data_IF_968289746286
#
_entry.id   IF_968289746286
#
_cell.length_a   1.000
_cell.length_b   1.000
_cell.length_c   1.000
_cell.angle_alpha   90.00
_cell.angle_beta   90.00
_cell.angle_gamma   90.00
#
_symmetry.space_group_name_H-M   'P 1'
#
loop_
_entity.id
_entity.type
_entity.pdbx_description
1 polymer ?
#
# COMPACT_ATOMS: atom_id res chain seq x y z
N UNK A 1 -22.20 -23.45 43.53
CA UNK A 1 -21.89 -22.26 42.95
C UNK A 1 -21.44 -22.07 41.59
N UNK A 2 -22.14 -22.69 40.39
CA UNK A 2 -21.49 -21.87 38.98
C UNK A 2 -21.42 -20.82 38.88
N UNK A 3 -20.69 -20.01 38.69
CA UNK A 3 -20.82 -18.94 38.30
C UNK A 3 -20.56 -18.64 36.46
N UNK A 4 -21.93 -18.31 35.82
CA UNK A 4 -22.29 -18.48 34.61
C UNK A 4 -21.03 -17.60 33.82
N UNK A 5 -20.02 -17.97 33.29
CA UNK A 5 -19.20 -17.66 32.00
C UNK A 5 -20.42 -17.24 30.98
N UNK A 6 -21.39 -16.06 30.85
CA UNK A 6 -21.66 -15.55 29.74
C UNK A 6 -20.62 -14.97 29.08
N UNK A 7 -19.56 -15.29 28.40
CA UNK A 7 -18.70 -14.22 27.99
C UNK A 7 -18.39 -14.55 26.45
N UNK A 8 -19.57 -13.44 25.75
CA UNK A 8 -19.09 -13.93 24.02
C UNK A 8 -19.58 -14.92 23.27
N UNK A 9 -20.43 -15.21 23.18
CA UNK A 9 -21.29 -15.82 21.93
C UNK A 9 -20.68 -15.42 20.62
N UNK A 10 -19.95 -15.74 20.06
CA UNK A 10 -19.20 -15.47 19.31
C UNK A 10 -20.05 -14.94 17.96
N UNK A 11 -20.33 -14.04 17.11
CA UNK A 11 -21.25 -13.75 15.98
C UNK A 11 -21.21 -15.33 14.86
N UNK A 12 -19.93 -16.40 15.50
CA UNK A 12 -20.72 -17.08 14.50
C UNK A 12 -21.73 -18.28 15.26
N UNK A 13 -22.34 -18.02 16.59
CA UNK A 13 -23.65 -18.59 17.01
C UNK A 13 -24.40 -17.73 16.32
N UNK A 14 -24.54 -16.70 15.56
CA UNK A 14 -25.76 -16.18 14.92
C UNK A 14 -25.40 -16.04 13.62
N UNK A 15 -24.86 -17.12 12.92
CA UNK A 15 -25.27 -17.78 11.47
C UNK A 15 -24.37 -16.93 10.61
N UNK A 16 -23.08 -16.33 11.14
CA UNK A 16 -21.97 -15.63 10.21
C UNK A 16 -20.72 -16.19 10.51
N UNK A 17 -20.06 -15.94 9.00
CA UNK A 17 -19.04 -16.52 8.52
C UNK A 17 -17.99 -15.46 7.97
N UNK A 18 -16.94 -15.35 9.26
CA UNK A 18 -15.88 -14.49 8.87
C UNK A 18 -15.20 -14.72 8.13
N UNK A 19 -14.55 -14.12 6.91
CA UNK A 19 -13.94 -14.38 5.86
C UNK A 19 -12.47 -14.44 6.15
N UNK A 20 -11.85 -13.36 6.68
CA UNK A 20 -10.80 -13.04 7.53
C UNK A 20 -9.51 -14.41 7.59
N UNK A 21 -10.04 -15.44 8.80
CA UNK A 21 -9.59 -16.17 8.61
C UNK A 21 -9.13 -17.73 7.71
N UNK A 22 -10.11 -17.14 6.31
CA UNK A 22 -10.27 -18.28 5.01
C UNK A 22 -9.26 -18.08 4.64
N UNK A 23 -8.84 -16.33 4.44
CA UNK A 23 -8.06 -15.83 3.83
C UNK A 23 -6.46 -15.51 4.34
N UNK A 24 -6.11 -15.12 5.26
CA UNK A 24 -5.22 -14.78 6.20
C UNK A 24 -4.37 -16.74 6.23
N UNK A 25 -4.77 -17.48 6.16
CA UNK A 25 -3.37 -18.70 6.58
C UNK A 25 -3.48 -18.65 5.13
N UNK A 26 -3.94 -19.36 3.98
CA UNK A 26 -3.37 -19.69 2.81
C UNK A 26 -2.08 -18.59 2.51
N UNK A 27 -2.10 -17.42 3.04
CA UNK A 27 -1.11 -16.33 2.04
C UNK A 27 0.09 -16.00 2.87
N UNK A 28 -0.27 -16.92 4.21
CA UNK A 28 1.18 -16.37 4.89
C UNK A 28 2.04 -16.96 4.83
N UNK A 29 2.42 -18.09 4.05
CA UNK A 29 3.46 -19.00 3.92
C UNK A 29 3.68 -19.86 2.51
N UNK A 30 3.16 -19.33 1.56
CA UNK A 30 3.01 -19.81 0.44
C UNK A 30 3.24 -19.22 -0.80
N UNK A 31 3.16 -17.87 -0.50
CA UNK A 31 3.57 -17.14 -1.50
C UNK A 31 5.52 -16.21 -1.09
N UNK A 32 5.89 -16.14 0.16
CA UNK A 32 6.88 -15.36 0.42
C UNK A 32 7.91 -16.23 1.28
N UNK A 33 7.53 -17.54 1.05
CA UNK A 33 8.56 -18.68 1.69
C UNK A 33 8.56 -18.27 3.56
N UNK A 34 7.02 -17.51 4.12
CA UNK A 34 7.57 -17.94 5.65
C UNK A 34 8.24 -16.23 5.82
N UNK A 35 8.43 -15.76 5.06
CA UNK A 35 9.13 -13.70 5.13
C UNK A 35 7.57 -12.95 5.07
N UNK A 36 7.24 -12.48 6.53
CA UNK A 36 6.41 -11.69 6.54
C UNK A 36 6.78 -10.40 6.62
N UNK A 37 6.52 -9.62 4.97
CA UNK A 37 6.67 -8.36 4.86
C UNK A 37 5.92 -7.26 5.63
N UNK A 38 6.41 -6.35 6.55
CA UNK A 38 5.63 -5.19 7.09
C UNK A 38 5.18 -4.60 6.09
N UNK A 39 3.62 -3.96 5.96
CA UNK A 39 2.91 -3.43 4.93
C UNK A 39 3.27 -1.92 5.12
N UNK A 40 3.84 -1.55 6.14
CA UNK A 40 4.71 -0.07 6.49
C UNK A 40 5.96 0.04 5.82
N UNK A 41 7.03 -1.36 5.93
CA UNK A 41 8.40 -1.46 5.41
C UNK A 41 8.52 -1.10 4.29
N UNK A 42 7.43 -1.90 3.24
CA UNK A 42 7.54 -2.16 1.82
C UNK A 42 6.82 -0.65 1.44
N UNK A 43 5.77 0.07 1.73
CA UNK A 43 5.75 1.53 1.30
C UNK A 43 7.14 2.18 1.47
N UNK A 44 7.85 2.45 2.59
CA UNK A 44 9.07 3.11 2.60
C UNK A 44 9.94 3.21 1.67
N UNK A 45 9.48 1.55 1.24
CA UNK A 45 10.60 1.80 -0.45
C UNK A 45 10.06 2.68 -1.29
N UNK A 46 10.99 3.73 -1.83
CA UNK A 46 10.75 4.46 -3.14
C UNK A 46 9.79 3.52 -4.06
N UNK A 47 10.30 2.77 -4.79
CA UNK A 47 9.30 2.09 -5.85
C UNK A 47 7.96 2.05 -5.80
N UNK A 48 7.79 1.34 -4.47
CA UNK A 48 6.32 1.08 -3.98
C UNK A 48 5.46 2.43 -3.49
N UNK A 49 6.04 3.43 -3.20
CA UNK A 49 5.36 4.48 -3.03
C UNK A 49 5.25 5.18 -4.42
N UNK A 50 5.99 5.24 -5.24
CA UNK A 50 6.23 5.98 -6.82
C UNK A 50 4.93 5.50 -7.25
N UNK A 51 4.75 4.04 -7.75
CA UNK A 51 3.94 3.37 -8.51
C UNK A 51 2.67 3.69 -7.84
N UNK A 52 2.19 3.57 -6.48
CA UNK A 52 1.27 3.65 -6.06
C UNK A 52 0.58 4.91 -6.16
N UNK A 53 1.32 6.00 -5.99
CA UNK A 53 1.14 7.62 -6.45
C UNK A 53 1.20 8.10 -7.39
N UNK A 54 1.57 7.30 -8.43
CA UNK A 54 1.62 7.71 -10.10
C UNK A 54 -0.07 6.74 -9.94
N UNK A 55 -0.07 5.62 -9.82
CA UNK A 55 -1.58 5.23 -10.41
C UNK A 55 -2.48 6.31 -10.21
N UNK A 56 -2.66 6.08 -8.61
CA UNK A 56 -3.70 7.08 -7.48
C UNK A 56 -3.80 8.72 -8.50
N UNK A 57 -2.55 9.43 -8.72
CA UNK A 57 -2.78 10.38 -9.18
C UNK A 57 -3.20 10.58 -10.39
N UNK A 58 -2.52 9.64 -11.50
CA UNK A 58 -3.19 9.74 -12.65
C UNK A 58 -4.51 9.26 -12.90
N UNK A 59 -5.28 8.74 -12.03
CA UNK A 59 -6.85 8.45 -12.28
C UNK A 59 -7.82 9.50 -10.82
N UNK A 60 -7.24 9.71 -10.20
CA UNK A 60 -8.38 10.91 -9.37
C UNK A 60 -7.75 12.08 -10.15
N UNK A 61 -7.04 12.79 -10.99
CA UNK A 61 -7.18 13.66 -11.80
C UNK A 61 -7.97 13.94 -12.96
N UNK A 62 -8.75 12.63 -13.08
CA UNK A 62 -9.46 12.55 -14.37
C UNK A 62 -10.49 12.92 -13.53
N UNK A 63 -11.68 13.67 -14.83
CA UNK A 63 -13.02 14.14 -14.21
C UNK A 63 -14.20 12.89 -14.10
N UNK A 64 -14.74 12.61 -13.02
CA UNK A 64 -15.95 11.77 -12.97
C UNK A 64 -16.98 12.42 -13.56
N UNK A 65 -17.71 12.13 -14.56
CA UNK A 65 -18.84 12.75 -14.94
C UNK A 65 -20.06 12.04 -14.91
N UNK A 66 -20.71 12.53 -14.73
CA UNK A 66 -22.64 11.64 -14.38
C UNK A 66 -22.79 12.20 -16.14
N UNK A 67 -23.22 11.15 -17.05
CA UNK A 67 -23.74 10.72 -18.63
C UNK A 67 -25.08 10.76 -18.46
N UNK A 68 -25.75 11.10 -19.62
CA UNK A 68 -27.00 10.76 -19.59
C UNK A 68 -27.69 10.49 -21.37
N UNK A 69 -27.91 9.43 -21.55
CA UNK A 69 -28.49 9.32 -22.85
C UNK A 69 -29.98 9.78 -23.34
N UNK A 70 -30.02 10.74 -24.20
CA UNK A 70 -31.12 11.59 -24.69
C UNK A 70 -31.80 10.21 -25.62
N UNK A 71 -33.03 10.41 -25.65
CA UNK A 71 -34.09 9.51 -26.95
C UNK A 71 -33.63 8.70 -28.32
N UNK A 72 -32.48 9.85 -28.55
CA UNK A 72 -31.93 9.74 -29.94
C UNK A 72 -30.41 9.35 -29.90
N UNK A 73 -29.94 8.35 -28.80
CA UNK A 73 -28.65 7.73 -28.05
C UNK A 73 -27.65 9.00 -28.42
N UNK A 74 -28.00 10.36 -28.00
CA UNK A 74 -26.72 12.05 -27.50
C UNK A 74 -26.60 11.61 -26.34
N UNK A 75 -24.91 11.30 -25.57
CA UNK A 75 -24.76 11.15 -24.67
C UNK A 75 -24.38 12.87 -24.17
N UNK A 76 -24.63 13.34 -23.21
CA UNK A 76 -24.57 14.67 -22.46
C UNK A 76 -24.47 14.78 -21.22
N UNK A 77 -23.54 15.29 -20.44
CA UNK A 77 -22.74 15.57 -19.19
C UNK A 77 -24.00 16.71 -18.23
N UNK A 78 -24.79 15.85 -17.77
CA UNK A 78 -25.50 16.25 -16.72
C UNK A 78 -25.17 16.76 -14.90
N UNK A 79 -25.28 18.18 -15.11
CA UNK A 79 -24.44 18.93 -13.68
C UNK A 79 -25.60 18.92 -12.65
N UNK A 80 -27.20 18.17 -12.83
CA UNK A 80 -27.76 18.14 -11.55
C UNK A 80 -28.01 16.96 -11.38
N UNK A 81 -28.76 17.60 -9.71
CA UNK A 81 -28.68 16.26 -9.02
C UNK A 81 -28.10 15.60 -7.95
N UNK A 82 -28.24 14.70 -7.07
CA UNK A 82 -27.32 14.23 -5.79
C UNK A 82 -25.77 13.49 -6.76
N UNK A 83 -26.04 12.25 -7.74
CA UNK A 83 -25.25 11.68 -8.31
C UNK A 83 -24.66 12.82 -8.58
N UNK A 84 -24.34 13.27 -9.47
CA UNK A 84 -23.78 14.63 -9.60
C UNK A 84 -23.09 15.56 -9.09
N UNK A 85 -23.47 16.00 -8.12
CA UNK A 85 -22.52 16.54 -6.74
C UNK A 85 -21.81 15.48 -6.09
N UNK A 86 -22.33 14.24 -5.86
CA UNK A 86 -21.30 13.18 -4.81
C UNK A 86 -20.38 13.12 -6.23
N UNK A 87 -20.55 12.96 -7.19
CA UNK A 87 -19.27 12.67 -8.58
C UNK A 87 -18.16 14.00 -8.49
N UNK A 88 -18.46 15.10 -8.16
CA UNK A 88 -18.00 16.70 -8.00
C UNK A 88 -17.62 16.69 -6.37
N UNK A 89 -18.11 15.96 -5.16
CA UNK A 89 -17.43 16.18 -3.35
C UNK A 89 -18.39 15.19 -3.01
N UNK A 90 -17.48 14.02 -3.11
CA UNK A 90 -18.09 13.24 -2.25
C UNK A 90 -18.30 13.17 -0.76
N UNK A 91 -17.67 13.96 0.23
CA UNK A 91 -17.80 14.22 1.36
C UNK A 91 -17.52 15.52 1.93
N UNK A 92 -17.69 15.98 3.07
CA UNK A 92 -17.61 17.76 3.12
C UNK A 92 -15.86 17.66 3.13
N UNK A 93 -15.16 16.63 3.84
CA UNK A 93 -13.56 16.45 4.43
C UNK A 93 -12.80 16.50 2.96
N UNK A 94 -12.92 16.11 2.08
CA UNK A 94 -12.60 15.46 0.74
C UNK A 94 -12.98 16.08 -0.51
N UNK A 95 -12.38 17.36 -1.66
CA UNK A 95 -12.58 16.98 -2.70
C UNK A 95 -12.52 16.13 -3.75
N UNK A 96 -12.74 15.19 -4.78
CA UNK A 96 -12.95 14.80 -5.58
C UNK A 96 -11.47 13.92 -5.64
N UNK A 97 -10.58 14.51 -5.75
CA UNK A 97 -8.93 14.20 -6.04
C UNK A 97 -8.74 13.54 -4.93
N UNK A 98 -8.82 14.10 -3.74
CA UNK A 98 -8.15 13.42 -2.78
C UNK A 98 -8.92 12.29 -2.06
N UNK A 99 -10.31 12.01 -2.22
CA UNK A 99 -11.39 11.01 -2.40
C UNK A 99 -10.66 10.16 -3.14
N UNK A 100 -10.39 10.18 -4.50
CA UNK A 100 -9.66 8.83 -5.45
C UNK A 100 -9.06 8.71 -5.13
N UNK A 101 -7.64 9.27 -4.98
CA UNK A 101 -6.17 8.75 -4.41
C UNK A 101 -6.05 8.19 -3.07
N UNK A 102 -7.33 8.63 -1.97
CA UNK A 102 -7.89 7.40 -0.85
C UNK A 102 -7.86 6.18 -1.47
N UNK A 103 -9.17 6.59 -2.46
CA UNK A 103 -9.75 5.16 -2.77
C UNK A 103 -9.02 4.19 -3.65
N UNK A 104 -7.80 4.33 -3.88
CA UNK A 104 -6.81 3.65 -5.12
C UNK A 104 -5.71 3.79 -4.11
N UNK A 105 -5.19 3.96 -3.53
CA UNK A 105 -4.38 3.87 -2.55
C UNK A 105 -4.71 3.00 -1.53
N UNK A 106 -5.99 2.73 -0.92
CA UNK A 106 -6.75 1.41 0.29
C UNK A 106 -6.32 0.28 -0.71
N UNK A 107 -7.20 0.37 -2.29
CA UNK A 107 -6.93 -0.66 -3.11
C UNK A 107 -5.91 -1.01 -3.55
N UNK A 108 -5.04 -0.22 -4.02
CA UNK A 108 -3.76 -0.83 -4.29
C UNK A 108 -2.55 -1.44 -2.79
N UNK A 109 -2.95 -0.97 -1.62
CA UNK A 109 -2.29 -1.33 -0.80
C UNK A 109 -2.76 -2.62 -0.26
N UNK A 110 -4.28 -2.59 0.26
CA UNK A 110 -4.66 -3.77 0.88
C UNK A 110 -5.96 -4.39 -0.10
N UNK A 111 -5.62 -4.09 -1.36
CA UNK A 111 -6.48 -5.21 -2.46
C UNK A 111 -7.78 -5.16 -2.31
N UNK A 112 -8.16 -3.85 -1.33
CA UNK A 112 -9.71 -3.74 -0.81
C UNK A 112 -9.76 -2.07 -0.67
N UNK A 113 -10.75 -1.65 -1.04
CA UNK A 113 -11.37 -0.13 -0.20
C UNK A 113 -12.68 -0.38 -0.73
N UNK A 114 -13.61 0.11 0.86
CA UNK A 114 -14.72 -0.32 1.18
C UNK A 114 -14.99 1.80 1.78
N UNK A 115 -16.65 1.72 0.81
CA UNK A 115 -16.72 3.09 0.87
C UNK A 115 -18.24 3.07 1.57
N UNK A 116 -18.27 3.74 2.77
CA UNK A 116 -19.61 3.67 3.44
C UNK A 116 -20.64 4.84 2.51
N UNK A 117 -21.69 4.54 2.24
CA UNK A 117 -22.98 5.47 2.08
C UNK A 117 -23.81 5.85 3.03
N UNK A 118 -23.09 7.55 3.23
CA UNK A 118 -24.32 8.10 4.61
C UNK A 118 -25.25 8.97 3.84
N UNK A 119 -26.50 8.13 4.47
CA UNK A 119 -27.57 8.47 3.83
C UNK A 119 -28.41 9.74 4.68
N UNK A 120 -29.05 10.47 4.34
CA UNK A 120 -29.91 11.55 4.79
C UNK A 120 -31.58 10.72 5.51
N UNK A 121 -32.10 11.64 6.51
CA UNK A 121 -33.58 11.81 6.66
C UNK A 121 -34.79 10.81 5.90
N UNK A 122 -33.81 10.93 4.18
CA UNK A 122 -34.93 10.51 3.28
C UNK A 122 -34.52 9.59 2.50
N UNK A 123 -33.64 9.27 3.13
CA UNK A 123 -32.66 8.02 2.49
C UNK A 123 -31.90 7.67 1.04
N UNK A 124 -31.71 9.12 0.38
CA UNK A 124 -30.52 9.48 -0.36
C UNK A 124 -29.29 9.83 0.23
N UNK A 125 -28.44 9.42 -0.58
CA UNK A 125 -26.97 9.26 -0.29
C UNK A 125 -26.73 10.42 -0.28
N UNK A 126 -26.13 10.93 1.19
CA UNK A 126 -25.60 12.69 1.05
C UNK A 126 -24.09 12.59 0.86
N UNK A 127 -23.36 11.85 1.24
CA UNK A 127 -21.89 11.81 1.32
C UNK A 127 -21.71 9.65 1.20
N UNK A 128 -20.41 9.68 0.67
CA UNK A 128 -19.54 8.57 0.66
C UNK A 128 -18.47 9.02 1.21
N UNK A 129 -18.11 8.09 2.31
CA UNK A 129 -17.02 7.82 3.11
C UNK A 129 -15.99 6.62 2.86
N UNK A 130 -15.10 6.89 2.84
CA UNK A 130 -13.64 5.59 2.48
C UNK A 130 -13.42 5.03 3.99
N UNK A 131 -13.69 4.07 4.23
CA UNK A 131 -13.51 3.28 5.53
C UNK A 131 -12.00 2.94 5.48
N UNK A 132 -11.16 2.87 6.45
CA UNK A 132 -10.05 1.54 7.03
C UNK A 132 -10.19 0.52 6.76
N UNK A 133 -9.51 -0.24 5.77
CA UNK A 133 -9.74 -1.99 5.77
C UNK A 133 -9.37 -2.65 6.78
N UNK A 134 -8.59 -2.16 8.22
CA UNK A 134 -8.08 -2.90 9.12
C UNK A 134 -9.74 -2.47 9.74
N UNK A 135 -10.61 -2.05 9.57
CA UNK A 135 -11.65 -1.90 10.88
C UNK A 135 -13.21 -2.31 9.92
N UNK A 136 -12.42 -3.31 8.91
CA UNK A 136 -14.08 -3.68 8.31
C UNK A 136 -13.63 -5.15 7.89
N UNK A 137 -14.85 -5.84 8.15
CA UNK A 137 -14.85 -7.60 8.66
C UNK A 137 -16.35 -7.86 7.59
N UNK A 138 -15.91 -8.53 6.39
CA UNK A 138 -16.95 -8.91 5.60
C UNK A 138 -17.61 -10.38 6.33
N UNK A 139 -18.82 -10.41 6.37
CA UNK A 139 -19.58 -11.42 6.94
C UNK A 139 -20.41 -12.03 6.02
N UNK A 140 -20.48 -13.42 6.06
CA UNK A 140 -21.38 -14.13 4.86
C UNK A 140 -22.61 -14.81 6.34
N UNK A 141 -23.22 -14.19 6.03
CA UNK A 141 -24.62 -15.05 6.14
C UNK A 141 -24.71 -16.99 5.95
N UNK A 142 -25.85 -17.45 6.40
CA UNK A 142 -26.02 -18.97 6.13
C UNK A 142 -26.72 -18.92 4.77
N UNK A 143 -27.42 -17.70 4.61
CA UNK A 143 -28.14 -17.22 2.93
C UNK A 143 -27.75 -17.32 2.02
N UNK A 144 -26.28 -16.74 2.21
CA UNK A 144 -25.05 -15.99 1.27
C UNK A 144 -25.38 -14.91 1.55
N UNK A 145 -26.50 -14.18 2.16
CA UNK A 145 -26.27 -12.56 1.95
C UNK A 145 -25.13 -12.20 2.82
N UNK A 146 -24.42 -10.63 2.38
CA UNK A 146 -22.97 -10.38 2.43
C UNK A 146 -23.39 -8.80 3.68
N UNK A 147 -22.77 -9.22 4.45
CA UNK A 147 -22.59 -7.79 5.69
C UNK A 147 -21.49 -7.55 5.83
N UNK A 148 -21.28 -6.41 6.34
CA UNK A 148 -20.18 -5.94 6.86
C UNK A 148 -19.97 -4.99 8.06
N UNK A 149 -18.92 -5.73 9.25
CA UNK A 149 -19.03 -5.12 10.44
C UNK A 149 -17.96 -4.22 10.25
N UNK A 150 -18.25 -3.33 11.14
CA UNK A 150 -17.45 -1.80 11.30
C UNK A 150 -16.87 -1.38 12.91
N UNK A 151 -15.86 -1.63 13.01
CA UNK A 151 -15.38 -1.36 14.38
C UNK A 151 -15.38 0.33 14.21
N UNK A 152 -15.56 1.13 14.92
CA UNK A 152 -15.19 2.29 15.50
C UNK A 152 -14.27 2.92 14.93
N UNK A 153 -14.79 4.43 13.85
CA UNK A 153 -13.79 5.02 13.49
C UNK A 153 -14.34 6.77 13.37
N UNK A 154 -14.01 7.77 14.56
CA UNK A 154 -14.57 8.64 14.51
C UNK A 154 -14.03 9.73 13.58
N UNK A 155 -13.66 9.25 12.06
CA UNK A 155 -13.60 9.98 11.01
C UNK A 155 -14.86 9.82 10.10
N UNK A 156 -15.03 8.74 10.32
CA UNK A 156 -16.43 8.28 9.48
C UNK A 156 -18.12 8.75 10.19
N UNK A 157 -17.82 9.23 11.61
CA UNK A 157 -18.95 8.91 12.13
C UNK A 157 -19.36 7.85 12.86
N UNK A 158 -18.43 6.90 12.56
CA UNK A 158 -18.83 5.97 13.78
C UNK A 158 -18.46 5.35 15.10
N UNK A 159 -19.35 5.43 16.04
CA UNK A 159 -18.82 5.61 17.57
C UNK A 159 -19.12 4.72 18.01
N UNK A 160 -19.40 3.22 17.74
CA UNK A 160 -19.60 1.72 18.01
C UNK A 160 -20.08 0.99 16.89
N UNK A 161 -19.23 -0.24 17.62
CA UNK A 161 -19.07 -0.96 16.56
C UNK A 161 -20.81 -1.74 15.55
N UNK A 162 -20.71 -1.57 13.92
CA UNK A 162 -22.05 -1.50 13.52
C UNK A 162 -22.00 -2.58 12.35
N UNK A 163 -23.17 -3.86 12.10
CA UNK A 163 -22.65 -3.99 10.98
C UNK A 163 -23.95 -3.98 10.19
N UNK A 164 -23.74 -3.36 8.86
CA UNK A 164 -24.36 -3.28 7.73
C UNK A 164 -24.38 -3.99 6.44
N UNK A 165 -25.26 -3.97 5.88
CA UNK A 165 -25.92 -4.81 4.73
C UNK A 165 -24.71 -4.48 3.52
N UNK A 166 -24.35 -5.44 2.74
CA UNK A 166 -23.78 -4.84 1.78
C UNK A 166 -24.61 -3.64 0.64
N UNK A 167 -25.77 -3.47 0.71
CA UNK A 167 -26.22 -2.29 -0.29
C UNK A 167 -25.88 -1.02 0.53
N UNK A 168 -25.42 -0.80 1.76
CA UNK A 168 -24.88 0.17 2.04
C UNK A 168 -23.69 0.54 1.69
N UNK A 169 -22.50 -0.36 1.84
CA UNK A 169 -21.25 -0.09 1.35
C UNK A 169 -20.99 -0.65 -0.50
N UNK A 170 -19.84 0.29 -0.89
CA UNK A 170 -19.32 -0.24 -2.06
C UNK A 170 -18.22 -0.64 -2.03
N UNK A 171 -18.06 -2.20 -1.84
CA UNK A 171 -16.45 -2.73 -2.02
C UNK A 171 -15.88 -2.91 -3.32
N UNK A 172 -14.66 -2.45 -3.69
CA UNK A 172 -13.86 -2.54 -5.13
C UNK A 172 -12.49 -3.16 -4.02
N UNK A 173 -12.12 -4.52 -5.11
CA UNK A 173 -11.79 -5.37 -5.04
C UNK A 173 -10.81 -5.17 -6.20
N UNK A 174 -9.18 -5.68 -5.48
CA UNK A 174 -8.02 -6.23 -6.54
C UNK A 174 -8.10 -7.34 -6.54
N UNK A 175 -7.97 -8.39 -8.07
CA UNK A 175 -7.49 -9.51 -8.17
C UNK A 175 -8.01 -10.43 -6.79
N UNK A 176 -8.89 -10.88 -7.34
CA UNK A 176 -9.93 -11.85 -6.52
C UNK A 176 -8.95 -13.21 -6.39
N UNK A 177 -8.15 -13.78 -6.09
CA UNK A 177 -7.82 -14.83 -6.10
C UNK A 177 -8.13 -16.23 -5.61
N UNK A 178 -8.19 -15.90 -4.52
CA UNK A 178 -8.94 -17.12 -3.67
C UNK A 178 -10.02 -16.80 -2.51
N UNK A 179 -11.02 -15.91 -3.14
CA UNK A 179 -12.30 -15.42 -2.52
C UNK A 179 -12.55 -14.57 -3.13
N UNK A 180 -13.83 -14.66 -3.92
CA UNK A 180 -14.69 -13.20 -4.27
C UNK A 180 -15.15 -12.18 -3.43
N UNK A 181 -15.30 -12.22 -2.02
CA UNK A 181 -15.30 -11.24 -1.44
C UNK A 181 -13.95 -10.55 -0.97
N UNK A 182 -12.54 -10.58 -1.22
CA UNK A 182 -11.78 -10.54 -0.93
C UNK A 182 -10.60 -10.24 -1.93
N UNK A 183 -10.10 -9.07 -1.97
CA UNK A 183 -9.47 -8.43 -2.83
C UNK A 183 -7.43 -8.52 -2.60
N UNK A 184 -6.68 -9.42 -3.11
CA UNK A 184 -4.77 -9.46 -3.10
C UNK A 184 -4.48 -7.73 -3.44
N UNK A 185 -3.79 -7.48 -2.44
CA UNK A 185 -3.06 -6.39 -2.95
C UNK A 185 -1.56 -6.59 -4.11
N UNK A 186 -1.24 -5.66 -4.69
CA UNK A 186 -0.03 -6.04 -5.94
C UNK A 186 1.18 -5.66 -4.88
N UNK A 187 0.99 -4.66 -3.36
CA UNK A 187 1.94 -4.54 -2.54
C UNK A 187 2.51 -6.28 -1.74
N UNK A 188 1.78 -7.09 -1.70
CA UNK A 188 1.89 -8.21 -1.31
C UNK A 188 2.34 -8.99 -2.48
N UNK A 189 2.36 -8.80 -3.46
CA UNK A 189 3.04 -9.66 -4.56
C UNK A 189 5.05 -9.01 -4.96
N UNK A 190 5.04 -7.70 -4.38
CA UNK A 190 6.02 -6.72 -4.73
C UNK A 190 6.61 -7.01 -2.87
N UNK A 191 6.17 -7.51 -2.47
CA UNK A 191 7.07 -7.07 -0.92
C UNK A 191 8.18 -7.81 -0.64
N UNK A 192 8.65 -8.88 -1.55
CA UNK A 192 9.38 -9.53 -0.98
C UNK A 192 10.93 -8.32 -1.61
N UNK A 193 10.71 -7.83 -3.23
CA UNK A 193 11.51 -6.87 -3.73
C UNK A 193 11.79 -6.03 -2.78
N UNK A 194 10.29 -5.12 -2.61
CA UNK A 194 10.64 -4.35 -1.54
C UNK A 194 10.96 -4.13 -0.69
N UNK A 195 11.27 -5.01 0.36
CA UNK A 195 12.29 -5.33 1.65
C UNK A 195 13.16 -5.84 1.19
N UNK A 196 13.66 -6.48 0.29
CA UNK A 196 15.29 -7.06 -0.33
C UNK A 196 15.71 -5.20 -0.55
N UNK A 197 14.88 -4.42 -1.69
CA UNK A 197 15.40 -3.07 -1.89
C UNK A 197 15.50 -1.59 -0.74
N UNK A 198 15.10 -2.49 -0.07
CA UNK A 198 14.80 -1.46 1.90
C UNK A 198 15.92 -1.76 2.53
N UNK A 199 16.09 -3.16 2.55
CA UNK A 199 17.70 -3.40 3.58
C UNK A 199 18.67 -2.83 2.75
N UNK A 200 18.91 -3.05 1.37
CA UNK A 200 20.07 -2.73 0.53
C UNK A 200 20.28 -0.99 0.75
N UNK A 201 19.12 -0.44 0.95
CA UNK A 201 19.36 1.05 1.19
C UNK A 201 19.43 1.25 2.76
N UNK A 202 19.06 0.80 4.08
CA UNK A 202 19.36 0.89 4.72
C UNK A 202 21.18 0.45 5.41
N UNK A 203 21.41 -0.60 4.48
CA UNK A 203 22.65 -1.38 4.67
C UNK A 203 23.64 0.16 4.19
N UNK A 204 23.17 0.50 2.93
CA UNK A 204 24.33 1.65 2.22
C UNK A 204 23.84 2.98 2.95
N UNK A 205 22.86 3.34 3.76
CA UNK A 205 22.39 4.75 4.75
C UNK A 205 23.49 4.44 6.09
N UNK A 206 23.19 3.37 6.30
CA UNK A 206 24.39 2.57 7.81
C UNK A 206 26.18 2.73 7.87
N UNK A 207 26.24 2.28 6.18
CA UNK A 207 27.68 2.52 5.69
C UNK A 207 28.25 4.36 5.89
N UNK A 208 27.46 4.84 4.85
CA UNK A 208 27.51 6.30 4.86
C UNK A 208 27.76 7.21 5.80
N UNK A 209 26.49 6.54 7.01
CA UNK A 209 26.34 7.13 8.53
C UNK A 209 27.84 6.85 9.33
N UNK A 210 28.24 5.75 8.65
CA UNK A 210 29.13 5.13 9.48
C UNK A 210 30.90 6.02 8.95
N UNK A 211 30.78 6.67 7.93
CA UNK A 211 31.53 7.53 7.00
C UNK A 211 32.76 6.60 6.17
N UNK A 212 31.68 5.94 5.73
CA UNK A 212 31.83 4.94 4.66
C UNK A 212 33.00 4.57 4.67
N UNK A 213 33.61 3.90 6.01
CA UNK A 213 35.14 2.83 6.44
C UNK A 213 34.16 1.57 6.77
N UNK A 214 34.47 0.89 6.14
CA UNK A 214 34.23 -0.27 6.71
C UNK A 214 34.83 -0.91 8.14
N UNK A 215 33.77 -1.80 8.81
CA UNK A 215 34.57 -2.15 10.31
C UNK A 215 35.88 -2.95 9.98
N UNK A 216 36.97 -2.42 10.80
CA UNK A 216 38.15 -3.04 10.75
C UNK A 216 38.19 -4.21 12.35
N UNK A 217 39.66 -4.53 11.56
CA UNK A 217 39.87 -5.49 13.01
C UNK A 217 41.04 -4.71 13.62
N UNK A 218 41.24 -4.80 14.78
CA UNK A 218 42.55 -4.05 15.34
C UNK A 218 43.40 -5.18 15.92
N UNK A 219 43.85 -5.76 15.32
CA UNK A 219 45.07 -6.32 16.63
C UNK A 219 46.14 -5.93 17.34
N UNK A 220 46.21 -6.54 18.18
CA UNK A 220 47.45 -6.44 19.06
C UNK A 220 47.89 -7.19 19.56
N UNK A 221 49.34 -7.08 19.55
CA UNK A 221 50.22 -8.20 20.00
C UNK A 221 50.57 -8.42 21.56
N UNK A 222 50.18 -9.49 21.29
CA UNK A 222 50.13 -10.20 23.30
C UNK A 222 48.84 -10.15 23.86
N UNK A 223 48.71 -10.83 24.54
CA UNK A 223 47.47 -10.91 25.42
C UNK A 223 47.09 -9.98 25.70
N UNK A 224 45.57 -9.31 25.60
CA UNK A 224 44.77 -8.25 26.46
C UNK A 224 43.42 -9.03 27.11
N UNK A 225 43.50 -8.29 28.36
CA UNK A 225 41.98 -8.74 29.28
C UNK A 225 40.64 -7.99 28.53
N UNK A 226 39.74 -8.93 29.09
CA UNK A 226 38.59 -8.74 28.33
C UNK A 226 38.21 -6.84 28.78
N UNK A 227 38.43 -6.18 30.06
CA UNK A 227 38.49 -4.97 30.03
C UNK A 227 38.57 -4.12 28.82
N UNK A 228 40.19 -4.24 29.09
CA UNK A 228 41.00 -3.47 28.11
C UNK A 228 40.20 -3.86 27.02
N UNK A 229 40.14 -4.79 26.05
CA UNK A 229 39.60 -5.11 25.10
C UNK A 229 38.06 -4.33 25.36
N UNK A 230 37.18 -4.35 25.69
CA UNK A 230 36.31 -3.34 25.83
C UNK A 230 36.37 -1.65 25.97
N UNK A 231 37.10 -1.64 26.69
CA UNK A 231 37.37 -0.04 26.98
C UNK A 231 38.30 0.81 25.27
N UNK A 232 38.88 -0.50 25.19
CA UNK A 232 39.72 0.06 23.51
C UNK A 232 38.78 0.37 22.67
N UNK A 233 37.71 -0.37 22.23
CA UNK A 233 36.51 -0.55 21.32
C UNK A 233 36.01 0.39 21.85
N UNK A 234 35.45 1.15 22.75
CA UNK A 234 34.19 2.36 23.58
C UNK A 234 35.26 3.36 22.85
N UNK A 235 36.35 3.54 23.30
CA UNK A 235 37.18 4.72 22.41
C UNK A 235 37.09 4.70 21.56
N UNK A 236 37.34 4.16 20.54
CA UNK A 236 37.59 3.72 19.01
C UNK A 236 36.02 4.02 18.62
N UNK A 237 34.85 3.55 19.31
CA UNK A 237 33.82 3.84 18.51
C UNK A 237 33.49 5.34 19.14
N UNK A 238 33.87 5.85 20.28
CA UNK A 238 33.84 7.24 20.59
C UNK A 238 34.54 8.32 19.83
N UNK A 239 35.92 7.65 19.37
CA UNK A 239 36.64 8.82 19.11
C UNK A 239 36.90 8.77 17.86
N UNK A 240 36.08 7.59 16.25
CA UNK A 240 36.15 7.48 15.49
C UNK A 240 35.06 7.24 14.54
N UNK A 241 34.06 6.86 15.11
CA UNK A 241 32.97 6.94 14.49
C UNK A 241 31.70 8.05 14.56
N UNK A 242 30.50 7.73 13.84
CA UNK A 242 29.63 8.90 13.17
C UNK A 242 30.37 9.88 13.32
N UNK A 243 30.38 11.23 14.12
CA UNK A 243 30.58 12.60 13.79
C UNK A 243 32.20 12.95 14.08
N UNK A 244 32.68 11.45 14.29
CA UNK A 244 34.11 11.79 14.11
C UNK A 244 34.84 10.86 13.15
N UNK A 245 34.08 10.43 12.16
CA UNK A 245 34.16 9.78 11.20
C UNK A 245 35.81 10.57 10.14
N UNK A 246 36.58 10.06 9.93
CA UNK A 246 37.56 10.89 9.03
C UNK A 246 38.67 11.09 9.31
N UNK A 247 38.62 11.42 11.69
CA UNK A 247 39.67 11.76 12.13
C UNK A 247 41.01 10.69 11.61
N UNK A 248 41.92 11.59 12.06
CA UNK A 248 43.48 10.66 12.00
C UNK A 248 43.59 9.77 13.13
N UNK A 249 43.41 8.18 13.31
CA UNK A 249 43.82 7.80 14.70
C UNK A 249 45.41 7.26 14.81
N UNK A 250 45.13 7.50 16.18
CA UNK A 250 46.98 6.78 16.55
C UNK A 250 47.19 6.04 17.27
N UNK A 251 47.46 4.40 16.81
CA UNK A 251 47.67 3.34 17.39
C UNK A 251 48.89 3.00 18.27
N UNK A 252 48.79 2.48 19.34
CA UNK A 252 50.18 2.66 20.13
C UNK A 252 50.24 0.95 20.59
N UNK A 253 51.27 0.83 21.11
CA UNK A 253 51.54 -0.38 21.27
C UNK A 253 51.98 -1.80 20.21
N UNK A 254 52.43 -0.81 18.91
CA UNK A 254 52.32 -2.15 18.29
C UNK A 254 50.99 -2.13 17.44
N UNK A 255 49.74 -2.13 18.07
CA UNK A 255 48.67 -2.32 17.47
C UNK A 255 48.66 -1.55 16.00
N UNK A 256 47.75 -2.90 15.20
CA UNK A 256 47.43 -2.99 13.81
C UNK A 256 46.01 -2.46 13.29
N UNK A 257 45.50 -1.86 12.36
CA UNK A 257 43.96 -1.27 12.11
C UNK A 257 44.11 -2.07 10.56
N UNK A 258 43.74 -3.05 10.54
CA UNK A 258 43.25 -3.69 9.31
C UNK A 258 41.92 -3.37 8.90
N UNK A 259 41.37 -2.62 8.16
CA UNK A 259 39.88 -2.21 7.45
C UNK A 259 39.72 -3.82 7.13
N UNK A 260 38.76 -4.55 7.18
CA UNK A 260 38.07 -5.65 6.27
C UNK A 260 37.60 -4.81 5.16
N UNK A 261 38.07 -4.15 4.00
CA UNK A 261 37.80 -4.11 2.84
C UNK A 261 36.93 -4.94 1.91
N UNK A 262 35.58 -4.75 2.52
CA UNK A 262 34.50 -5.02 1.09
C UNK A 262 34.74 -4.26 -0.28
N UNK A 263 35.11 -5.21 -0.86
CA UNK A 263 35.54 -4.72 -2.56
C UNK A 263 34.17 -4.07 -3.06
N UNK A 264 34.36 -3.15 -3.70
CA UNK A 264 33.51 -1.78 -4.18
C UNK A 264 32.20 -3.33 -4.96
N UNK A 265 31.36 -2.95 -3.87
CA UNK A 265 30.02 -3.99 -4.49
C UNK A 265 29.04 -2.95 -4.98
N UNK A 266 29.41 -1.32 -4.93
CA UNK A 266 29.06 -0.50 -5.25
C UNK A 266 28.11 -0.56 -6.57
N UNK A 267 28.78 -1.00 -7.80
CA UNK A 267 27.79 -1.01 -8.97
C UNK A 267 26.80 -2.17 -8.87
N UNK A 268 27.31 -3.48 -8.34
CA UNK A 268 26.37 -4.53 -8.00
C UNK A 268 24.93 -4.05 -6.97
N UNK A 269 25.78 -3.54 -5.81
CA UNK A 269 24.46 -2.46 -4.89
C UNK A 269 23.56 -1.79 -5.65
N UNK A 270 23.92 -1.19 -6.66
CA UNK A 270 22.85 0.06 -7.16
C UNK A 270 22.08 -1.13 -8.57
N UNK A 271 22.80 -1.70 -9.42
CA UNK A 271 21.93 -2.50 -10.04
C UNK A 271 21.30 -3.38 -9.56
N UNK A 272 21.39 -4.11 -8.62
CA UNK A 272 20.26 -4.97 -7.46
C UNK A 272 19.50 -4.04 -7.15
N UNK A 273 19.47 -2.17 -6.61
CA UNK A 273 18.46 -1.79 -6.29
C UNK A 273 17.60 -1.58 -7.40
N UNK A 274 18.10 -1.45 -8.59
CA UNK A 274 17.25 -1.15 -9.95
C UNK A 274 16.59 -2.19 -10.36
N UNK A 275 17.25 -3.01 -10.32
CA UNK A 275 16.37 -4.13 -10.40
C UNK A 275 15.03 -5.16 -9.30
N UNK A 276 15.68 -4.93 -8.40
CA UNK A 276 14.23 -4.77 -7.48
C UNK A 276 13.21 -3.99 -7.34
N UNK A 277 13.61 -2.61 -7.73
CA UNK A 277 12.44 -1.36 -8.04
C UNK A 277 11.86 -1.75 -9.67
N UNK A 278 12.26 -2.31 -11.13
CA UNK A 278 11.69 -2.97 -12.08
C UNK A 278 11.19 -4.28 -11.22
N UNK A 279 11.22 -4.69 -10.68
CA UNK A 279 10.10 -5.83 -10.47
C UNK A 279 8.94 -5.06 -9.76
N UNK A 280 9.53 -4.26 -9.06
CA UNK A 280 8.22 -4.13 -7.90
C UNK A 280 7.43 -3.13 -9.33
N UNK A 281 7.83 -2.27 -10.49
CA UNK A 281 6.68 -1.82 -11.44
C UNK A 281 6.45 -2.49 -12.20
N UNK A 282 7.25 -3.86 -12.95
CA UNK A 282 5.84 -4.75 -13.31
C UNK A 282 4.86 -5.42 -12.54
N UNK A 283 5.13 -6.07 -11.18
CA UNK A 283 3.68 -6.35 -10.11
C UNK A 283 2.39 -4.91 -10.44
N UNK A 284 2.98 -4.00 -10.51
CA UNK A 284 1.73 -2.56 -10.61
C UNK A 284 1.58 -2.43 -12.04
N UNK A 285 2.24 -3.19 -12.96
CA UNK A 285 2.79 -2.75 -14.46
C UNK A 285 2.77 -1.33 -14.69
N UNK A 286 3.25 -0.69 -14.41
CA UNK A 286 3.56 0.88 -13.88
C UNK A 286 5.24 0.67 -15.05
N UNK A 287 5.37 1.22 -16.46
CA UNK A 287 6.46 1.55 -17.03
C UNK A 287 7.79 1.72 -16.36
N UNK A 288 8.81 1.37 -15.68
CA UNK A 288 9.86 1.63 -14.81
C UNK A 288 10.54 3.49 -15.51
N UNK A 289 10.77 4.11 -16.18
CA UNK A 289 10.79 5.14 -16.79
C UNK A 289 9.93 6.05 -15.86
N UNK A 290 8.46 5.77 -15.88
CA UNK A 290 7.70 6.85 -15.16
C UNK A 290 7.97 7.31 -13.82
N UNK A 291 9.14 6.44 -13.04
CA UNK A 291 9.04 6.73 -11.65
C UNK A 291 10.40 6.82 -11.49
N UNK A 292 11.30 7.24 -12.41
CA UNK A 292 13.00 7.45 -12.58
C UNK A 292 13.74 6.26 -13.00
N UNK A 293 13.13 5.27 -13.25
CA UNK A 293 13.61 3.62 -12.83
C UNK A 293 14.24 3.53 -14.79
N UNK A 294 14.91 2.93 -14.90
CA UNK A 294 15.47 2.91 -16.10
C UNK A 294 16.06 3.82 -17.08
N UNK A 295 16.06 3.45 -18.67
CA UNK A 295 16.36 4.82 -19.55
C UNK A 295 14.67 5.16 -20.08
N UNK A 296 14.86 6.51 -20.10
CA UNK A 296 13.34 7.20 -20.81
C UNK A 296 13.42 6.38 -22.16
N UNK A 297 12.43 6.69 -22.56
CA UNK A 297 12.20 5.55 -24.14
C UNK A 297 12.61 6.92 -25.13
N UNK A 298 12.82 6.19 -26.23
CA UNK A 298 13.32 7.18 -27.25
C UNK A 298 11.84 7.82 -27.91
N UNK A 299 12.08 9.28 -28.05
CA UNK A 299 10.87 10.12 -28.49
C UNK A 299 9.50 9.73 -29.66
N UNK A 300 10.09 8.83 -30.43
CA UNK A 300 9.32 8.23 -31.66
C UNK A 300 8.23 6.90 -30.76
N UNK A 301 8.25 6.25 -29.80
CA UNK A 301 7.61 5.75 -28.81
C UNK A 301 6.79 5.80 -27.75
N UNK A 302 6.90 7.39 -27.48
CA UNK A 302 6.20 7.93 -25.95
C UNK A 302 5.14 8.02 -26.20
N UNK A 303 4.05 7.66 -27.23
CA UNK A 303 2.82 7.79 -27.46
C UNK A 303 2.34 6.56 -27.09
N UNK A 304 2.93 5.43 -27.88
CA UNK A 304 2.63 4.20 -27.82
C UNK A 304 2.61 3.40 -26.32
N UNK A 305 3.85 4.01 -25.81
CA UNK A 305 4.17 3.08 -24.22
C UNK A 305 2.75 3.76 -23.24
N UNK A 306 2.86 5.78 -23.63
CA UNK A 306 1.63 5.75 -22.89
C UNK A 306 0.44 5.32 -22.76
N UNK A 307 0.21 4.81 -24.32
CA UNK A 307 -1.35 4.33 -24.56
C UNK A 307 -1.37 2.59 -24.22
N UNK A 308 -0.17 1.79 -23.83
CA UNK A 308 -0.07 0.50 -23.65
C UNK A 308 -0.25 0.92 -21.94
N UNK A 309 0.60 1.66 -21.02
CA UNK A 309 0.15 2.03 -19.47
C UNK A 309 -1.18 2.60 -19.08
N UNK A 310 -1.90 3.19 -19.94
CA UNK A 310 -3.31 3.16 -19.90
C UNK A 310 -4.42 1.86 -20.28
N UNK A 311 -3.87 1.36 -21.61
CA UNK A 311 -4.57 0.30 -21.43
C UNK A 311 -4.76 -0.71 -20.35
N UNK A 312 -3.45 -1.07 -20.12
CA UNK A 312 -2.43 -2.04 -19.46
C UNK A 312 -2.73 -1.83 -17.54
N UNK A 313 -2.63 -1.08 -17.71
CA UNK A 313 -2.51 -0.48 -15.72
C UNK A 313 -3.91 0.16 -15.47
N UNK A 314 -3.79 1.28 -16.19
CA UNK A 314 -4.93 2.10 -16.03
C UNK A 314 -6.82 1.87 -16.01
N UNK A 315 -6.79 1.51 -17.09
CA UNK A 315 -8.21 1.12 -17.81
C UNK A 315 -8.98 0.10 -16.43
N UNK A 316 -8.26 -1.07 -16.33
CA UNK A 316 -9.28 -1.47 -15.99
C UNK A 316 -9.39 -1.20 -14.28
N UNK A 317 -8.95 -0.45 -13.40
CA UNK A 317 -9.09 0.54 -12.65
C UNK A 317 -10.25 1.45 -12.36
N UNK A 318 -9.87 2.44 -13.63
CA UNK A 318 -11.04 3.26 -13.83
C UNK A 318 -12.29 2.27 -14.18
N UNK A 319 -12.89 1.31 -14.96
CA UNK A 319 -13.57 0.61 -15.97
C UNK A 319 -14.42 0.06 -13.81
N UNK A 320 -13.59 -0.44 -12.97
CA UNK A 320 -14.23 -0.92 -12.22
C UNK A 320 -15.06 0.29 -11.07
N UNK A 321 -13.91 1.21 -11.58
CA UNK A 321 -14.53 2.33 -10.33
C UNK A 321 -15.93 2.97 -11.15
N UNK A 322 -15.88 3.52 -12.19
CA UNK A 322 -17.56 3.66 -12.81
C UNK A 322 -18.17 2.44 -12.49
N UNK A 323 -18.51 1.41 -12.78
CA UNK A 323 -19.18 0.28 -12.74
C UNK A 323 -19.72 0.18 -11.09
N UNK A 324 -18.65 0.41 -10.57
CA UNK A 324 -19.14 0.35 -8.72
C UNK A 324 -20.34 1.47 -8.14
N UNK A 325 -19.81 2.32 -8.78
CA UNK A 325 -20.51 3.67 -8.95
C UNK A 325 -21.69 4.01 -9.20
N UNK A 326 -21.97 3.16 -10.38
CA UNK A 326 -22.94 3.01 -11.52
C UNK A 326 -24.22 2.34 -10.62
N UNK A 327 -23.61 0.80 -10.32
CA UNK A 327 -24.38 0.00 -9.34
C UNK A 327 -24.89 0.71 -7.70
N UNK A 328 -23.91 1.65 -7.56
CA UNK A 328 -23.94 1.76 -6.16
C UNK A 328 -24.89 3.14 -5.68
N UNK A 329 -24.72 3.99 -6.71
CA UNK A 329 -25.74 5.10 -6.43
C UNK A 329 -26.97 5.29 -7.12
N UNK A 330 -27.20 3.94 -7.81
CA UNK A 330 -28.38 3.53 -8.57
C UNK A 330 -28.68 4.70 -9.95
N UNK A 331 -27.78 4.52 -10.76
CA UNK A 331 -27.63 5.80 -12.16
C UNK A 331 -28.69 5.03 -12.34
N UNK A 332 -29.87 5.62 -13.49
CA UNK A 332 -30.80 5.16 -14.21
C UNK A 332 -30.45 4.86 -14.98
N UNK A 333 -31.60 4.06 -16.42
CA UNK A 333 -31.00 3.06 -17.43
C UNK A 333 -30.35 4.02 -18.11
N UNK A 334 -30.60 5.33 -18.64
CA UNK A 334 -30.00 5.73 -19.28
C UNK A 334 -28.37 6.79 -18.75
N UNK A 335 -28.23 6.64 -17.88
CA UNK A 335 -26.97 7.29 -16.79
C UNK A 335 -25.71 6.56 -17.05
N UNK A 336 -24.57 7.09 -16.76
CA UNK A 336 -23.66 6.62 -16.80
C UNK A 336 -22.66 7.09 -16.26
N UNK A 337 -21.59 6.89 -15.04
CA UNK A 337 -20.33 7.96 -14.71
C UNK A 337 -19.29 7.10 -15.44
N UNK A 338 -18.60 8.18 -16.09
CA UNK A 338 -17.47 8.03 -17.00
C UNK A 338 -16.62 9.14 -16.47
#
# INVERSE_FOLDING_TARGET
TRKNQKSGRDVREAGWTSLFQAVAEPFSGAWQQGVKADPEAVLSFHAVFACISLISQDIAKMRLRLMQTDAHGIRRETRRGDIARLCRRPNAQQNRIQFFELWLNAKLRHGNTVVLKIRNARGQIKELRILDWSRVEPLVADDGEVFYRITPDRNCGITEAVTVPAREVIHDRFNCFFHPLIGLPPVYAAGLAATQGHHIQENSTSFFRNGGRPSGVIEIPGSITEENAKKLKSNWDSGYTGENAGKTAILSNGAKYNPTTFSPVDAQTVEQLKMTAEIVCSVFRVPAYKIGVGQPPSSDNVEALEQQYYSQCLQTLIESIELLLDEALETGENESTE
#
